data_IF_284771682645
#
_entry.id   IF_284771682645
#
_cell.length_a   1.000
_cell.length_b   1.000
_cell.length_c   1.000
_cell.angle_alpha   90.00
_cell.angle_beta   90.00
_cell.angle_gamma   90.00
#
_symmetry.space_group_name_H-M   'P 1'
#
loop_
_entity.id
_entity.type
_entity.pdbx_description
1 polymer ?
#
# COMPACT_ATOMS: atom_id res chain seq x y z
N UNK A 1 13.94 1.22 31.53
CA UNK A 1 14.79 0.72 30.32
C UNK A 1 15.94 1.30 29.73
N UNK A 2 16.80 1.42 29.39
CA UNK A 2 17.35 2.56 28.59
C UNK A 2 17.64 1.93 27.15
N UNK A 3 17.03 2.63 25.84
CA UNK A 3 16.95 2.31 24.87
C UNK A 3 18.34 2.54 24.45
N UNK A 4 19.35 2.07 23.56
CA UNK A 4 20.39 2.87 23.19
C UNK A 4 20.15 3.98 22.20
N UNK A 5 20.65 5.20 22.26
CA UNK A 5 20.61 6.52 21.72
C UNK A 5 20.27 6.63 20.56
N UNK A 6 20.56 5.29 19.51
CA UNK A 6 19.70 5.39 18.30
C UNK A 6 18.06 5.06 18.10
N UNK A 7 17.51 4.51 18.93
CA UNK A 7 16.53 4.11 19.45
C UNK A 7 15.16 5.13 20.09
N UNK A 8 15.97 5.99 21.00
CA UNK A 8 15.31 7.61 21.56
C UNK A 8 14.23 7.71 20.58
N UNK A 9 14.42 7.94 19.12
CA UNK A 9 13.45 8.32 18.22
C UNK A 9 12.00 7.83 18.18
N UNK A 10 12.21 6.45 18.35
CA UNK A 10 10.90 5.32 18.42
C UNK A 10 10.46 5.28 19.44
N UNK A 11 11.54 5.84 20.57
CA UNK A 11 11.21 5.86 22.40
C UNK A 11 9.47 6.88 22.55
N UNK A 12 9.24 7.50 21.56
CA UNK A 12 8.19 8.04 21.60
C UNK A 12 6.63 7.36 21.24
N UNK A 13 6.90 6.19 20.42
CA UNK A 13 5.68 5.70 20.21
C UNK A 13 5.46 4.71 21.40
N UNK A 14 6.25 4.79 22.63
CA UNK A 14 5.58 3.22 24.25
C UNK A 14 5.23 4.54 24.43
N UNK A 15 4.82 6.17 24.61
CA UNK A 15 4.25 6.99 25.24
C UNK A 15 2.77 6.63 25.24
N UNK A 16 2.53 6.68 26.54
CA UNK A 16 1.07 6.12 27.10
C UNK A 16 -0.04 6.93 26.11
N UNK A 17 0.33 8.16 25.94
CA UNK A 17 -1.04 9.07 24.51
C UNK A 17 -0.66 8.82 23.68
N UNK A 18 0.22 8.40 22.73
CA UNK A 18 0.38 7.73 21.69
C UNK A 18 -0.01 6.93 21.60
N UNK A 19 0.17 5.91 22.12
CA UNK A 19 -0.49 4.01 22.33
C UNK A 19 -2.19 4.46 22.29
N UNK A 20 -2.12 5.08 23.65
CA UNK A 20 -3.75 5.49 23.60
C UNK A 20 -4.50 6.06 22.30
N UNK A 21 -3.67 7.10 21.86
CA UNK A 21 -4.42 7.47 20.37
C UNK A 21 -4.82 6.48 19.19
N UNK A 22 -3.12 5.85 19.06
CA UNK A 22 -3.30 4.92 18.10
C UNK A 22 -3.95 3.53 18.20
N UNK A 23 -4.38 3.09 19.73
CA UNK A 23 -5.31 2.50 20.15
C UNK A 23 -6.45 3.00 19.41
N UNK A 24 -6.96 3.67 20.06
CA UNK A 24 -8.51 4.12 19.71
C UNK A 24 -8.80 4.57 18.73
N UNK A 25 -8.08 4.85 17.16
CA UNK A 25 -7.94 4.67 16.07
C UNK A 25 -7.74 3.21 15.61
N UNK A 26 -6.78 2.64 16.14
CA UNK A 26 -7.52 0.92 15.46
C UNK A 26 -8.82 0.32 16.03
N UNK A 27 -9.04 0.76 17.15
CA UNK A 27 -10.48 0.41 17.08
C UNK A 27 -11.45 0.54 16.71
N UNK A 28 -11.07 2.16 15.92
CA UNK A 28 -11.85 2.39 15.61
C UNK A 28 -11.95 2.10 13.82
N UNK A 29 -11.13 1.56 13.60
CA UNK A 29 -10.74 0.95 12.25
C UNK A 29 -11.36 -0.20 11.97
N UNK A 30 -11.07 -0.79 13.12
CA UNK A 30 -11.97 -2.50 13.39
C UNK A 30 -13.81 -2.58 13.57
N UNK A 31 -14.19 -1.29 13.52
CA UNK A 31 -15.07 -1.31 13.77
C UNK A 31 -16.03 -0.50 12.06
N UNK A 32 -14.96 0.67 12.00
CA UNK A 32 -15.51 0.71 10.53
C UNK A 32 -15.30 0.02 9.35
N UNK A 33 -14.47 -0.83 9.36
CA UNK A 33 -14.32 -2.27 8.43
C UNK A 33 -15.72 -3.08 8.20
N UNK A 34 -16.85 -2.60 9.08
CA UNK A 34 -18.20 -3.39 9.08
C UNK A 34 -19.08 -2.75 8.22
N UNK A 35 -18.85 -1.40 7.84
CA UNK A 35 -19.68 -0.55 7.48
C UNK A 35 -19.31 0.09 6.39
N UNK A 36 -19.58 -0.83 4.72
CA UNK A 36 -18.91 -0.36 3.70
C UNK A 36 -18.76 1.06 3.31
N UNK A 37 -19.61 1.93 3.40
CA UNK A 37 -19.27 2.95 3.47
C UNK A 37 -18.61 4.11 4.18
N UNK A 38 -18.66 3.45 5.38
CA UNK A 38 -17.33 4.36 7.18
C UNK A 38 -15.74 3.70 6.15
N UNK A 39 -16.13 2.07 5.90
CA UNK A 39 -15.07 1.48 5.55
C UNK A 39 -14.13 2.92 4.74
N UNK A 40 -14.83 2.81 2.94
CA UNK A 40 -14.27 4.05 2.17
C UNK A 40 -13.79 5.16 2.53
N UNK A 41 -14.90 5.86 3.41
CA UNK A 41 -14.76 7.29 3.66
C UNK A 41 -13.22 7.49 4.42
N UNK A 42 -13.23 6.11 5.60
CA UNK A 42 -12.07 6.41 6.49
C UNK A 42 -11.01 5.69 5.43
N UNK A 43 -11.03 4.75 4.53
CA UNK A 43 -9.64 4.86 3.78
C UNK A 43 -9.27 5.80 2.66
N UNK A 44 -10.63 6.39 2.57
CA UNK A 44 -9.92 7.45 1.59
C UNK A 44 -9.24 8.52 2.05
N UNK A 45 -9.23 8.98 3.72
CA UNK A 45 -8.88 10.06 4.86
C UNK A 45 -7.03 9.31 4.52
N UNK A 46 -7.06 7.70 5.33
CA UNK A 46 -6.16 7.28 5.24
C UNK A 46 -5.03 6.84 4.36
N UNK A 47 -5.48 7.26 2.82
CA UNK A 47 -4.73 7.19 1.50
C UNK A 47 -3.77 8.14 1.04
N UNK A 48 -3.63 9.20 2.03
CA UNK A 48 -2.46 9.78 2.86
C UNK A 48 -1.63 9.80 3.80
N UNK A 49 -2.99 9.95 4.78
CA UNK A 49 -1.89 9.77 6.10
C UNK A 49 -1.32 8.47 6.83
N UNK A 50 -1.90 7.18 5.92
CA UNK A 50 -1.02 6.82 6.37
C UNK A 50 0.13 6.11 5.86
N UNK A 51 -0.42 6.29 4.20
CA UNK A 51 1.74 6.14 3.23
C UNK A 51 2.36 7.12 4.05
N UNK A 52 2.10 8.55 4.08
CA UNK A 52 2.82 9.15 4.45
C UNK A 52 3.34 8.79 6.11
N UNK A 53 2.95 8.71 6.92
CA UNK A 53 3.07 8.42 8.69
C UNK A 53 3.97 6.94 8.29
N UNK A 54 3.78 5.85 7.82
CA UNK A 54 4.14 4.88 7.85
C UNK A 54 5.66 4.80 7.19
N UNK A 55 5.70 6.05 5.89
CA UNK A 55 7.24 5.99 5.42
C UNK A 55 8.07 7.30 6.40
N UNK A 56 7.38 7.86 6.96
CA UNK A 56 8.32 8.67 8.11
C UNK A 56 8.69 8.09 9.70
N UNK A 57 7.84 7.08 9.83
CA UNK A 57 8.20 6.76 11.11
C UNK A 57 8.96 5.13 10.64
N UNK A 58 9.24 4.84 9.42
CA UNK A 58 9.85 3.63 8.85
C UNK A 58 11.58 4.17 8.96
N UNK A 59 11.09 5.49 8.99
CA UNK A 59 12.80 6.13 8.02
C UNK A 59 13.11 6.40 9.62
N UNK A 60 12.49 7.03 10.70
CA UNK A 60 13.32 6.94 11.87
C UNK A 60 13.43 6.03 12.77
N UNK A 61 13.36 4.46 12.42
CA UNK A 61 13.79 3.38 12.54
C UNK A 61 15.20 3.30 12.16
N UNK A 62 15.40 3.87 10.84
CA UNK A 62 16.95 3.82 10.11
C UNK A 62 18.12 4.46 10.99
N UNK A 63 17.60 5.22 12.00
CA UNK A 63 18.47 6.53 12.61
C UNK A 63 19.08 7.30 12.29
N UNK A 64 20.13 8.15 12.26
CA UNK A 64 21.02 8.93 11.72
C UNK A 64 21.33 8.64 10.15
N UNK A 65 20.95 9.29 8.82
CA UNK A 65 21.32 9.22 7.91
C UNK A 65 22.33 10.29 7.26
N UNK A 66 23.00 10.24 5.98
CA UNK A 66 23.73 11.51 5.12
C UNK A 66 22.48 11.59 4.42
N UNK A 67 22.17 13.00 4.42
CA UNK A 67 20.98 13.65 3.91
C UNK A 67 20.67 13.35 2.39
N UNK A 68 21.51 12.80 1.90
CA UNK A 68 20.87 11.90 0.54
C UNK A 68 20.72 11.21 0.56
N UNK A 69 21.04 10.16 1.25
CA UNK A 69 20.96 8.49 1.91
C UNK A 69 18.96 8.50 2.35
N UNK A 70 19.07 9.53 3.09
CA UNK A 70 17.89 10.18 3.86
C UNK A 70 16.46 10.05 3.00
N UNK A 71 16.81 11.25 1.99
CA UNK A 71 15.95 11.49 0.84
C UNK A 71 15.40 10.23 0.11
N UNK A 72 16.58 9.17 -0.47
CA UNK A 72 16.32 7.73 -0.90
C UNK A 72 15.57 7.08 -0.20
N UNK A 73 16.13 6.62 1.35
CA UNK A 73 15.14 5.84 1.86
C UNK A 73 13.80 6.32 2.11
N UNK A 74 13.70 8.04 2.40
CA UNK A 74 12.02 8.32 2.30
C UNK A 74 11.30 7.97 1.16
N UNK A 75 11.67 8.43 -0.38
CA UNK A 75 11.17 7.92 -1.76
C UNK A 75 10.91 6.15 -1.70
N UNK A 76 12.02 5.67 -1.16
CA UNK A 76 11.61 3.61 -1.09
C UNK A 76 10.76 3.37 0.04
N UNK A 77 10.50 3.84 0.93
CA UNK A 77 9.69 3.82 2.33
C UNK A 77 8.46 4.28 1.60
N UNK A 78 8.38 5.37 1.50
CA UNK A 78 6.99 6.41 0.84
C UNK A 78 6.53 5.03 -0.10
N UNK A 79 7.46 4.64 -1.64
CA UNK A 79 6.48 3.95 -2.40
C UNK A 79 6.03 2.59 -1.92
N UNK A 80 6.94 2.16 -0.37
CA UNK A 80 6.08 0.71 -0.22
C UNK A 80 4.75 0.62 0.48
N UNK A 81 4.83 2.06 1.50
CA UNK A 81 3.69 1.98 2.31
C UNK A 81 2.39 2.41 1.56
N UNK A 82 2.69 3.21 0.25
CA UNK A 82 1.91 3.68 -0.53
C UNK A 82 1.20 2.59 -1.51
N UNK A 83 2.26 1.76 -1.77
CA UNK A 83 1.92 0.41 -2.70
C UNK A 83 1.00 -0.46 -1.68
N UNK A 84 1.68 -0.62 -0.60
CA UNK A 84 0.63 -1.47 0.59
C UNK A 84 -0.96 -0.92 0.60
N UNK A 85 -0.87 0.56 0.71
CA UNK A 85 -2.20 0.76 1.24
C UNK A 85 -2.96 0.65 -0.54
N UNK A 86 -2.38 0.83 -0.88
CA UNK A 86 -3.37 0.91 -2.29
C UNK A 86 -3.41 -0.55 -3.06
N UNK A 87 -2.78 -1.65 -2.33
CA UNK A 87 -3.61 -2.85 -2.61
C UNK A 87 -4.47 -3.09 -1.46
N UNK A 88 -4.57 -2.74 -0.48
CA UNK A 88 -5.50 -2.87 0.39
C UNK A 88 -6.57 -2.60 -0.12
N UNK A 89 -6.77 -0.69 -0.63
CA UNK A 89 -7.78 -0.54 -1.30
C UNK A 89 -8.50 -0.90 -2.49
N UNK A 90 -7.93 -1.67 -3.12
CA UNK A 90 -7.98 -2.24 -4.43
C UNK A 90 -8.34 -3.80 -3.99
N UNK A 91 -8.28 -4.30 -2.86
CA UNK A 91 -9.12 -5.51 -2.30
C UNK A 91 -10.18 -5.13 -1.75
N UNK A 92 -10.82 -3.76 -1.11
CA UNK A 92 -11.71 -3.67 -0.60
C UNK A 92 -12.36 -3.46 -1.76
N UNK A 93 -12.01 -2.61 -2.64
CA UNK A 93 -13.11 -2.40 -3.90
C UNK A 93 -13.82 -3.55 -4.45
N UNK A 94 -12.82 -4.80 -4.54
CA UNK A 94 -12.69 -6.42 -4.74
C UNK A 94 -14.42 -6.77 -4.43
N UNK A 95 -13.90 -6.89 -2.87
CA UNK A 95 -14.66 -7.16 -1.78
C UNK A 95 -15.97 -6.76 -1.56
N UNK A 96 -15.91 -5.46 -1.70
CA UNK A 96 -16.73 -4.52 -1.89
C UNK A 96 -18.16 -4.85 -3.14
N UNK A 97 -17.82 -5.38 -4.24
CA UNK A 97 -19.05 -6.13 -5.08
C UNK A 97 -19.62 -7.28 -4.68
N UNK A 98 -19.07 -8.09 -3.75
CA UNK A 98 -19.96 -8.64 -2.86
C UNK A 98 -20.64 -8.16 -1.76
N UNK A 99 -21.26 -8.11 -2.03
CA UNK A 99 -22.12 -7.22 -0.48
C UNK A 99 -22.52 -7.73 1.08
N UNK A 100 -21.92 -9.22 0.83
CA UNK A 100 -22.41 -9.73 2.51
C UNK A 100 -21.04 -9.27 3.28
N UNK A 101 -22.02 -9.36 4.59
CA UNK A 101 -21.06 -8.42 5.73
C UNK A 101 -19.74 -9.90 6.13
N UNK A 102 -19.92 -10.90 6.09
CA UNK A 102 -19.16 -11.52 5.70
C UNK A 102 -17.92 -11.73 5.38
N UNK A 103 -17.50 -11.59 4.38
CA UNK A 103 -16.70 -11.26 3.48
C UNK A 103 -16.00 -10.05 3.62
N UNK A 104 -15.93 -9.43 3.79
CA UNK A 104 -15.60 -8.11 4.70
C UNK A 104 -14.62 -8.46 6.35
N UNK A 105 -15.99 -9.00 6.59
CA UNK A 105 -14.84 -9.55 7.99
C UNK A 105 -14.11 -10.61 7.95
N UNK A 106 -13.91 -11.60 7.15
CA UNK A 106 -13.20 -12.66 6.80
C UNK A 106 -11.90 -11.95 6.53
N UNK A 107 -11.62 -11.17 5.45
CA UNK A 107 -10.83 -10.02 5.02
C UNK A 107 -10.09 -8.92 5.99
N UNK A 108 -10.46 -8.58 6.81
CA UNK A 108 -10.18 -7.61 7.76
C UNK A 108 -9.65 -8.25 8.65
N UNK A 109 -10.53 -9.76 8.93
CA UNK A 109 -9.80 -10.37 10.45
C UNK A 109 -8.24 -10.95 9.69
N UNK A 110 -8.43 -11.31 8.74
CA UNK A 110 -7.65 -12.06 7.73
C UNK A 110 -6.09 -10.48 7.70
N UNK A 111 -6.14 -9.81 7.45
CA UNK A 111 -5.08 -8.64 7.01
C UNK A 111 -5.15 -8.08 8.44
N UNK A 112 -5.61 -8.08 9.57
CA UNK A 112 -5.15 -8.27 10.84
C UNK A 112 -4.24 -9.49 11.50
N UNK A 113 -4.57 -10.28 11.30
CA UNK A 113 -4.01 -11.57 11.22
C UNK A 113 -2.12 -11.61 10.88
N UNK A 114 -2.63 -10.77 9.41
CA UNK A 114 -1.15 -11.20 8.97
C UNK A 114 -0.49 -9.75 9.86
N UNK A 115 -0.78 -8.83 9.82
CA UNK A 115 -0.29 -7.71 10.42
C UNK A 115 0.05 -8.08 12.40
N UNK A 116 -0.50 -8.94 12.90
CA UNK A 116 -0.01 -9.51 13.99
C UNK A 116 1.17 -10.51 13.91
N UNK A 117 0.79 -11.45 12.83
CA UNK A 117 1.93 -12.47 12.64
C UNK A 117 2.97 -12.02 12.19
N UNK A 118 3.28 -10.81 11.38
CA UNK A 118 4.46 -10.10 10.96
C UNK A 118 5.14 -9.52 12.03
N UNK A 119 4.36 -8.78 13.04
CA UNK A 119 5.00 -8.09 14.33
C UNK A 119 5.77 -9.06 14.87
N UNK A 120 5.02 -10.21 15.15
CA UNK A 120 5.37 -11.66 15.80
C UNK A 120 6.81 -12.21 15.27
N UNK A 121 6.91 -12.41 14.23
CA UNK A 121 7.90 -12.93 12.91
C UNK A 121 8.92 -12.00 13.50
N UNK A 122 8.96 -10.39 12.88
CA UNK A 122 10.06 -9.77 13.32
C UNK A 122 10.51 -10.04 14.51
N UNK A 123 9.47 -9.66 15.33
CA UNK A 123 10.64 -10.48 17.24
C UNK A 123 11.43 -11.50 17.27
N UNK A 124 10.39 -12.81 16.82
CA UNK A 124 10.54 -14.06 17.25
C UNK A 124 12.17 -14.36 16.56
N UNK A 125 11.57 -13.98 15.00
CA UNK A 125 12.56 -14.72 14.02
C UNK A 125 13.04 -13.51 13.15
N UNK A 126 13.62 -12.58 13.13
CA UNK A 126 13.86 -11.80 12.60
C UNK A 126 14.79 -11.86 11.13
N UNK A 127 15.52 -12.73 10.97
CA UNK A 127 16.26 -13.34 9.78
C UNK A 127 15.32 -14.06 9.06
N UNK A 128 14.05 -14.58 9.38
CA UNK A 128 12.62 -15.18 8.55
C UNK A 128 12.01 -14.05 8.23
N UNK A 129 11.68 -12.35 9.05
CA UNK A 129 11.01 -11.37 8.75
C UNK A 129 11.65 -10.94 7.68
N UNK A 130 12.53 -10.24 7.51
CA UNK A 130 13.54 -10.26 6.59
C UNK A 130 13.35 -11.18 5.24
N UNK A 131 13.30 -12.13 5.21
CA UNK A 131 13.52 -12.81 3.70
C UNK A 131 12.19 -12.77 3.38
N UNK A 132 10.97 -13.20 4.06
CA UNK A 132 9.70 -12.56 4.18
C UNK A 132 9.30 -11.55 3.41
N UNK A 133 9.56 -10.52 4.18
CA UNK A 133 9.52 -9.15 4.18
C UNK A 133 10.27 -9.05 2.58
N UNK A 134 11.76 -9.40 1.83
CA UNK A 134 12.08 -9.20 1.11
C UNK A 134 11.00 -9.69 -0.28
N UNK A 135 10.97 -11.00 0.44
CA UNK A 135 10.09 -11.48 -1.28
C UNK A 135 9.16 -11.13 -1.20
N UNK A 136 8.12 -10.53 -0.06
CA UNK A 136 6.82 -9.87 -0.06
C UNK A 136 6.94 -8.34 -1.01
N UNK A 137 8.34 -7.78 -0.62
CA UNK A 137 8.52 -6.60 -1.52
C UNK A 137 8.63 -6.98 -3.19
N UNK A 138 9.61 -7.80 -3.32
CA UNK A 138 9.55 -8.00 -4.50
C UNK A 138 8.88 -8.42 -5.37
N UNK A 139 7.44 -9.64 -4.52
CA UNK A 139 6.36 -9.95 -5.30
C UNK A 139 5.05 -8.43 -5.66
N UNK A 140 5.60 -7.21 -4.30
CA UNK A 140 5.04 -6.37 -5.04
C UNK A 140 5.53 -5.64 -6.26
N UNK A 141 6.62 -5.78 -6.11
CA UNK A 141 7.44 -4.55 -7.55
C UNK A 141 6.95 -5.64 -8.44
N UNK A 142 7.34 -6.68 -8.61
CA UNK A 142 6.97 -7.40 -9.76
C UNK A 142 5.71 -7.72 -10.18
N UNK A 143 4.66 -6.78 -9.56
CA UNK A 143 2.88 -7.04 -9.91
C UNK A 143 2.96 -5.72 -10.17
N UNK A 144 3.53 -4.65 -9.93
CA UNK A 144 3.06 -3.00 -10.31
C UNK A 144 3.66 -3.18 -11.69
N UNK A 145 4.66 -3.72 -11.75
CA UNK A 145 5.45 -3.81 -12.94
C UNK A 145 4.74 -5.00 -13.88
N UNK A 146 3.90 -5.70 -13.64
CA UNK A 146 3.29 -6.91 -14.53
C UNK A 146 2.43 -6.03 -14.82
N UNK A 147 1.52 -5.40 -13.77
CA UNK A 147 0.22 -4.72 -14.23
C UNK A 147 0.65 -3.24 -15.20
N UNK A 148 1.31 -2.85 -14.92
CA UNK A 148 1.85 -1.49 -15.88
C UNK A 148 2.49 -1.96 -17.39
N UNK A 149 2.75 -3.22 -17.56
CA UNK A 149 3.15 -3.82 -18.81
C UNK A 149 2.11 -3.76 -19.49
N UNK A 150 1.23 -4.93 -18.70
CA UNK A 150 -0.50 -4.88 -18.93
C UNK A 150 -1.55 -3.41 -19.62
N UNK A 151 -1.00 -2.71 -18.79
CA UNK A 151 -1.95 -1.86 -19.45
C UNK A 151 -1.32 -0.68 -20.24
N UNK A 152 -0.08 -0.64 -20.57
CA UNK A 152 1.01 0.13 -21.62
C UNK A 152 0.52 -0.45 -22.84
N UNK A 153 0.33 -2.17 -22.55
CA UNK A 153 0.30 -3.14 -23.87
C UNK A 153 -1.16 -2.49 -24.24
N UNK A 154 -1.89 -2.69 -23.89
CA UNK A 154 -3.34 -2.08 -23.92
C UNK A 154 -3.95 -0.75 -24.53
N UNK A 155 -3.20 0.26 -24.12
CA UNK A 155 -2.90 1.45 -24.48
C UNK A 155 -2.55 1.42 -25.98
N UNK A 156 -1.22 0.80 -26.14
CA UNK A 156 -0.62 1.06 -27.75
C UNK A 156 -1.58 0.25 -28.57
N UNK A 157 -2.23 -1.19 -27.68
CA UNK A 157 -2.97 -1.77 -29.27
C UNK A 157 -4.36 -0.80 -29.37
N UNK A 158 -4.95 0.15 -28.32
CA UNK A 158 -6.31 1.29 -28.25
C UNK A 158 -5.71 2.35 -29.74
N UNK A 159 -4.52 2.75 -29.39
CA UNK A 159 -3.99 3.59 -30.68
C UNK A 159 -3.66 2.88 -31.54
N UNK A 160 -3.76 2.04 -31.85
CA UNK A 160 -3.01 1.42 -33.59
C UNK A 160 -4.32 0.45 -33.89
N UNK A 161 -5.27 0.83 -33.67
CA UNK A 161 -6.87 0.65 -34.22
C UNK A 161 -6.93 2.22 -34.54
N UNK A 162 -6.75 3.29 -34.02
CA UNK A 162 -6.76 4.46 -34.46
C UNK A 162 -6.51 5.16 -35.28
N UNK A 163 -5.66 4.64 -36.01
CA UNK A 163 -4.75 5.28 -37.16
C UNK A 163 -5.63 5.03 -38.19
N UNK A 164 -6.41 6.41 -38.94
CA UNK A 164 -7.08 6.46 -40.17
C UNK A 164 -6.68 6.02 -41.10
N UNK A 165 -7.68 5.33 -41.84
CA UNK A 165 -7.35 4.40 -43.34
C UNK A 165 -7.58 6.05 -44.37
N UNK A 166 -6.17 6.62 -44.42
CA UNK A 166 -5.64 7.62 -45.16
C UNK A 166 -5.62 6.59 -46.72
N UNK A 167 -6.61 6.40 -47.72
CA UNK A 167 -6.38 6.04 -48.88
C UNK A 167 -6.62 4.68 -49.55
N UNK A 168 -8.45 5.16 -49.26
CA UNK A 168 -8.96 4.47 -50.28
C UNK A 168 -9.69 4.89 -50.86
N UNK A 169 -9.97 5.33 -52.24
CA UNK A 169 -10.97 5.67 -52.94
C UNK A 169 -11.03 7.07 -53.11
N UNK A 170 -10.01 7.53 -54.39
CA UNK A 170 -10.22 8.89 -55.57
C UNK A 170 -10.07 7.78 -57.00
N UNK A 171 -11.05 6.92 -57.18
CA UNK A 171 -11.27 6.54 -58.77
C UNK A 171 -12.10 8.20 -58.96
N UNK A 172 -11.84 8.38 -60.61
CA UNK A 172 -12.79 9.26 -61.45
C UNK A 172 -13.95 8.80 -61.88
N UNK A 173 -14.95 9.76 -61.42
CA UNK A 173 -16.13 9.57 -62.09
C UNK A 173 -16.45 10.17 -63.34
N UNK A 174 -16.57 9.43 -64.55
CA UNK A 174 -17.19 9.57 -65.73
C UNK A 174 -17.66 10.39 -66.27
N UNK A 175 -17.77 11.25 -67.14
CA UNK A 175 -18.69 12.34 -67.36
C UNK A 175 -19.34 11.52 -69.22
#
# INVERSE_FOLDING_TARGET
>A
MRLQPDWTALGVLAEPTVLLVTGSLFAVELLADKVPWVDSAWDALHTLVRPIGGALLALRALGHLDPTVEVVALLLLGSVTLTTHAAKASLRLLVNLSPEPVSNVIVSLAENGVLVGTVWLALAHPLIALGAGTLGLGGAAWLVWALGRRVARAVRARRGRSAPAVGAGTGPVAR
#
